data_IF_258228635811
#
_entry.id   IF_258228635811
#
_cell.length_a   1.000
_cell.length_b   1.000
_cell.length_c   1.000
_cell.angle_alpha   90.00
_cell.angle_beta   90.00
_cell.angle_gamma   90.00
#
_symmetry.space_group_name_H-M   'P 1'
#
loop_
_entity.id
_entity.type
_entity.pdbx_description
1 polymer ?
#
# COMPACT_ATOMS: atom_id res chain seq x y z
N UNK A 1 10.93 13.62 -53.57
CA UNK A 1 10.76 14.53 -52.99
C UNK A 1 12.29 14.41 -51.77
N UNK A 2 12.88 13.44 -51.36
CA UNK A 2 14.16 13.24 -50.53
C UNK A 2 15.44 13.44 -51.82
N UNK A 3 15.16 12.66 -52.68
CA UNK A 3 16.17 12.72 -53.57
C UNK A 3 16.69 14.04 -54.43
N UNK A 4 15.74 15.23 -54.12
CA UNK A 4 16.24 16.78 -54.37
C UNK A 4 16.76 16.78 -53.54
N UNK A 5 16.33 16.72 -51.98
CA UNK A 5 16.93 17.61 -50.90
C UNK A 5 18.68 16.87 -51.17
N UNK A 6 18.89 15.41 -50.89
CA UNK A 6 20.38 15.08 -51.01
C UNK A 6 21.08 15.45 -52.47
N UNK A 7 20.75 16.22 -53.06
CA UNK A 7 21.69 16.77 -54.16
C UNK A 7 22.20 18.29 -54.22
N UNK A 8 21.50 18.88 -53.45
CA UNK A 8 21.24 19.90 -53.17
C UNK A 8 23.08 20.73 -52.47
N UNK A 9 23.11 22.10 -52.79
CA UNK A 9 24.76 22.63 -52.34
C UNK A 9 24.86 22.48 -51.09
N UNK A 10 23.45 22.55 -49.99
CA UNK A 10 23.12 22.68 -48.77
C UNK A 10 23.82 21.31 -47.82
N UNK A 11 22.63 20.30 -48.46
CA UNK A 11 23.56 18.98 -48.01
C UNK A 11 24.75 18.24 -48.29
N UNK A 12 25.72 18.65 -49.77
CA UNK A 12 27.28 18.71 -49.80
C UNK A 12 28.04 19.21 -48.56
N UNK A 13 27.87 20.64 -48.07
CA UNK A 13 28.49 20.99 -47.11
C UNK A 13 28.30 20.38 -45.78
N UNK A 14 26.90 20.19 -45.43
CA UNK A 14 26.72 19.91 -44.17
C UNK A 14 27.37 18.11 -44.20
N UNK A 15 27.06 17.28 -45.30
CA UNK A 15 28.30 16.15 -44.85
C UNK A 15 29.83 16.10 -45.16
N UNK A 16 30.12 17.19 -45.31
CA UNK A 16 31.70 17.55 -45.26
C UNK A 16 32.16 18.27 -44.00
N UNK A 17 31.50 19.01 -42.98
CA UNK A 17 31.35 19.14 -41.56
C UNK A 17 31.30 18.07 -40.50
N UNK A 18 32.61 17.50 -40.20
CA UNK A 18 32.33 16.61 -38.89
C UNK A 18 31.77 16.70 -38.06
N UNK A 19 31.88 17.88 -37.44
CA UNK A 19 30.87 18.26 -36.25
C UNK A 19 29.87 18.32 -36.17
N UNK A 20 29.04 18.78 -37.37
CA UNK A 20 27.57 18.53 -37.99
C UNK A 20 27.04 17.28 -37.61
N UNK A 21 27.88 16.69 -38.55
CA UNK A 21 27.56 14.67 -38.53
C UNK A 21 27.87 14.27 -37.31
N UNK A 22 28.04 14.66 -36.30
CA UNK A 22 28.18 14.32 -35.11
C UNK A 22 27.17 14.51 -33.85
N UNK A 23 27.10 16.05 -34.50
CA UNK A 23 25.82 16.36 -33.36
C UNK A 23 24.67 15.74 -33.64
N UNK A 24 24.37 15.84 -34.93
CA UNK A 24 23.17 14.94 -35.79
C UNK A 24 22.87 14.01 -35.44
N UNK A 25 24.09 12.48 -35.00
CA UNK A 25 24.37 11.30 -34.91
C UNK A 25 23.96 11.49 -33.60
N UNK A 26 24.23 12.16 -32.59
CA UNK A 26 24.11 12.38 -31.05
C UNK A 26 22.70 12.80 -30.79
N UNK A 27 22.13 13.85 -31.63
CA UNK A 27 20.18 14.29 -31.38
C UNK A 27 19.48 12.97 -31.85
N UNK A 28 19.88 12.03 -32.90
CA UNK A 28 19.33 10.80 -33.21
C UNK A 28 19.44 9.92 -32.11
N UNK A 29 20.55 9.58 -31.38
CA UNK A 29 20.26 8.32 -30.51
C UNK A 29 19.55 9.21 -29.12
N UNK A 30 19.69 10.25 -28.78
CA UNK A 30 18.75 10.60 -27.84
C UNK A 30 17.43 10.47 -28.72
N UNK A 31 17.32 11.05 -29.44
CA UNK A 31 15.25 10.87 -29.95
C UNK A 31 15.46 9.43 -30.15
N UNK A 32 15.97 8.90 -30.80
CA UNK A 32 15.76 7.23 -30.46
C UNK A 32 15.73 6.31 -29.07
N UNK A 33 16.16 6.89 -28.10
CA UNK A 33 16.04 6.77 -26.41
C UNK A 33 14.78 6.82 -26.17
N UNK A 34 14.48 8.82 -26.23
CA UNK A 34 13.04 9.06 -25.74
C UNK A 34 12.12 8.22 -26.82
N UNK A 35 12.08 7.97 -28.04
CA UNK A 35 11.17 7.28 -28.57
C UNK A 35 11.26 5.93 -28.56
N UNK A 36 12.10 5.14 -27.97
CA UNK A 36 12.15 3.62 -27.36
C UNK A 36 11.94 3.93 -25.91
N UNK A 37 11.64 4.57 -25.04
CA UNK A 37 10.93 5.07 -23.66
C UNK A 37 9.45 5.26 -23.78
N UNK A 38 8.92 5.92 -24.96
CA UNK A 38 8.38 6.05 -25.29
C UNK A 38 7.05 4.90 -26.14
N UNK A 39 7.48 4.42 -27.14
CA UNK A 39 7.23 3.71 -27.67
C UNK A 39 7.15 1.84 -26.64
N UNK A 40 8.60 2.16 -25.56
CA UNK A 40 8.40 0.73 -24.92
C UNK A 40 7.49 1.52 -23.85
N UNK A 41 5.80 1.30 -23.34
CA UNK A 41 5.41 0.59 -22.33
C UNK A 41 6.43 -0.52 -21.64
N UNK A 42 7.37 0.40 -20.84
CA UNK A 42 8.85 -1.04 -20.98
C UNK A 42 8.57 -2.43 -19.74
N UNK A 43 7.65 -2.00 -19.16
CA UNK A 43 6.85 -3.32 -18.84
C UNK A 43 5.50 -3.34 -18.41
N UNK A 44 4.91 -3.82 -19.76
CA UNK A 44 3.74 -4.23 -19.85
C UNK A 44 3.42 -5.70 -18.80
N UNK A 45 4.88 -5.97 -18.40
CA UNK A 45 5.41 -7.42 -17.43
C UNK A 45 5.46 -7.24 -15.84
N UNK A 46 5.56 -5.75 -15.57
CA UNK A 46 5.42 -5.55 -14.28
C UNK A 46 4.79 -4.71 -13.47
N UNK A 47 5.04 -4.15 -12.31
CA UNK A 47 4.23 -3.21 -11.43
C UNK A 47 3.27 -2.53 -12.09
N UNK A 48 1.78 -2.94 -12.58
CA UNK A 48 1.19 -2.10 -13.19
C UNK A 48 0.14 -1.51 -12.09
N UNK A 49 -0.42 -0.66 -12.65
CA UNK A 49 -1.44 0.27 -11.69
C UNK A 49 -2.31 -0.91 -10.74
N UNK A 50 -2.99 -1.66 -11.91
CA UNK A 50 -3.67 -2.10 -11.17
C UNK A 50 -3.15 -3.44 -9.65
N UNK A 51 -1.91 -3.89 -10.13
CA UNK A 51 -1.06 -4.37 -9.04
C UNK A 51 -0.74 -3.58 -7.95
N UNK A 52 -1.10 -1.98 -7.99
CA UNK A 52 -0.82 -1.13 -6.90
C UNK A 52 -1.68 -0.86 -5.90
N UNK A 53 -2.84 -0.52 -6.72
CA UNK A 53 -4.55 -0.59 -5.86
C UNK A 53 -4.73 -1.61 -5.50
N UNK A 54 -4.26 -3.33 -6.16
CA UNK A 54 -4.44 -4.34 -5.29
C UNK A 54 -4.55 -4.80 -3.96
N UNK A 55 -5.83 -4.97 -3.18
CA UNK A 55 -5.21 -5.24 -1.62
C UNK A 55 -4.58 -6.24 -1.34
N UNK A 56 -3.02 -6.67 -0.66
CA UNK A 56 -2.39 -7.36 -0.03
C UNK A 56 -3.00 -7.55 1.42
N UNK A 57 -3.52 -6.69 1.91
CA UNK A 57 -3.55 -7.05 3.69
C UNK A 57 -5.17 -6.51 3.61
N UNK A 58 -5.75 -6.79 5.03
CA UNK A 58 -7.12 -6.31 5.37
C UNK A 58 -6.92 -5.01 5.78
N UNK A 59 -6.20 -4.36 6.69
CA UNK A 59 -5.76 -3.80 7.71
C UNK A 59 -4.58 -2.65 7.39
N UNK A 60 -3.96 -1.58 8.07
CA UNK A 60 -2.88 -0.91 7.85
C UNK A 60 -1.96 -1.78 8.76
N UNK A 61 -1.20 -2.30 7.65
CA UNK A 61 0.42 -3.08 8.48
C UNK A 61 1.38 -2.30 8.61
N UNK A 62 1.86 -2.42 9.83
CA UNK A 62 2.54 -1.53 10.52
C UNK A 62 3.96 -1.92 9.83
N UNK A 63 4.60 -1.42 8.33
CA UNK A 63 5.59 -1.91 7.63
C UNK A 63 7.19 -1.80 8.84
N UNK A 64 8.32 -1.97 8.38
CA UNK A 64 9.56 -2.35 8.94
C UNK A 64 9.59 -1.80 10.28
N UNK A 65 8.97 -0.30 9.64
CA UNK A 65 9.76 0.71 11.07
C UNK A 65 8.32 1.25 11.69
N UNK A 66 7.15 0.51 11.48
CA UNK A 66 6.33 0.49 12.54
C UNK A 66 6.18 -0.50 13.66
N UNK A 67 5.74 0.39 15.08
CA UNK A 67 5.37 -0.63 16.13
C UNK A 67 4.08 -1.25 16.23
N UNK A 68 3.79 -2.26 16.71
CA UNK A 68 2.66 -2.47 16.53
C UNK A 68 1.75 -2.21 17.88
N UNK A 69 0.67 -1.12 18.24
CA UNK A 69 -0.45 -0.90 19.33
C UNK A 69 -0.80 -2.01 19.27
N UNK A 70 -0.96 -2.41 20.62
CA UNK A 70 -1.43 -3.74 20.95
C UNK A 70 -2.70 -3.90 20.70
N UNK A 71 -3.49 -2.26 21.45
CA UNK A 71 -4.63 -2.03 21.57
C UNK A 71 -5.19 -1.61 19.77
N UNK A 72 -4.79 -1.01 19.38
CA UNK A 72 -4.88 -1.46 17.77
C UNK A 72 -5.25 -2.72 16.87
N UNK A 73 -4.09 -3.66 17.49
CA UNK A 73 -3.97 -5.15 16.95
C UNK A 73 -5.46 -6.05 17.06
N UNK A 74 -6.02 -5.81 18.47
CA UNK A 74 -7.15 -6.03 19.02
C UNK A 74 -8.11 -5.86 17.92
N UNK A 75 -8.53 -4.44 18.02
CA UNK A 75 -9.09 -3.70 17.20
C UNK A 75 -9.59 -3.64 15.48
N UNK A 76 -8.04 -3.96 14.90
CA UNK A 76 -8.26 -4.28 13.46
C UNK A 76 -8.63 -6.07 13.35
N UNK A 77 -7.81 -6.72 14.20
CA UNK A 77 -8.56 -8.10 14.23
C UNK A 77 -9.78 -8.17 14.12
N UNK A 78 -11.16 -7.33 14.94
CA UNK A 78 -12.42 -7.75 15.21
C UNK A 78 -12.91 -7.37 14.05
N UNK A 79 -12.59 -6.17 13.43
CA UNK A 79 -12.81 -5.58 12.64
C UNK A 79 -12.23 -6.58 11.05
N UNK A 80 -11.46 -7.35 11.09
CA UNK A 80 -11.47 -8.70 10.18
C UNK A 80 -12.40 -9.71 9.89
N UNK A 81 -12.14 -10.11 11.29
CA UNK A 81 -13.06 -10.81 11.66
C UNK A 81 -15.02 -10.74 10.92
N UNK A 82 -15.30 -9.46 11.14
CA UNK A 82 -16.38 -9.02 10.50
C UNK A 82 -16.65 -9.45 9.01
N UNK A 83 -15.59 -8.40 8.96
CA UNK A 83 -15.51 -9.06 6.99
C UNK A 83 -15.48 -9.88 6.41
N UNK A 84 -14.82 -10.69 7.21
CA UNK A 84 -15.05 -12.18 6.36
C UNK A 84 -16.11 -12.77 7.25
N UNK A 85 -16.71 -12.76 8.05
CA UNK A 85 -18.15 -12.71 8.34
C UNK A 85 -19.05 -12.76 7.41
N UNK A 86 -19.34 -11.19 7.07
CA UNK A 86 -20.21 -10.70 5.87
C UNK A 86 -19.62 -11.64 4.69
N UNK A 87 -18.48 -12.06 4.32
CA UNK A 87 -18.24 -12.60 3.17
C UNK A 87 -19.21 -13.90 3.24
N UNK A 88 -18.75 -14.76 4.49
CA UNK A 88 -19.18 -15.92 4.37
C UNK A 88 -20.50 -15.98 4.20
N UNK A 89 -21.45 -14.67 4.93
CA UNK A 89 -22.89 -14.48 4.74
C UNK A 89 -23.37 -14.61 4.23
N UNK A 90 -22.92 -13.23 3.21
CA UNK A 90 -23.13 -13.05 1.11
C UNK A 90 -23.02 -14.27 0.63
N UNK A 91 -21.96 -15.26 0.92
CA UNK A 91 -21.49 -16.20 0.19
C UNK A 91 -22.88 -17.73 0.29
N UNK A 92 -23.04 -18.04 1.50
CA UNK A 92 -23.84 -18.94 2.14
C UNK A 92 -25.11 -18.56 1.47
N UNK A 93 -25.85 -17.71 1.01
CA UNK A 93 -26.95 -17.23 0.22
C UNK A 93 -26.88 -17.30 -1.23
N UNK A 94 -25.55 -17.75 -1.95
CA UNK A 94 -25.46 -17.18 -3.06
C UNK A 94 -25.36 -18.91 -3.53
N UNK A 95 -25.81 -19.07 -5.25
CA UNK A 95 -26.03 -20.46 -5.33
C UNK A 95 -24.55 -21.10 -6.01
N UNK A 96 -23.54 -20.54 -6.05
CA UNK A 96 -22.12 -20.90 -6.17
C UNK A 96 -21.76 -20.16 -4.34
N UNK A 97 -21.72 -21.14 -3.41
CA UNK A 97 -20.90 -19.85 -1.98
C UNK A 97 -19.08 -19.99 -2.45
N UNK A 98 -18.80 -20.82 -3.12
CA UNK A 98 -17.35 -20.95 -3.19
C UNK A 98 -16.67 -19.70 -4.55
N UNK A 99 -17.30 -19.81 -5.41
CA UNK A 99 -17.42 -19.09 -6.13
C UNK A 99 -17.47 -16.99 -5.75
N UNK A 100 -18.29 -17.51 -5.22
CA UNK A 100 -18.67 -15.78 -4.16
C UNK A 100 -17.83 -15.57 -2.96
N UNK A 101 -17.38 -16.10 -2.65
CA UNK A 101 -16.25 -16.11 -1.13
C UNK A 101 -14.61 -15.48 -2.78
N UNK A 102 -14.42 -16.51 -3.47
CA UNK A 102 -13.75 -16.32 -4.14
C UNK A 102 -12.91 -14.97 -5.26
N UNK A 103 -14.51 -14.58 -5.23
CA UNK A 103 -14.83 -12.88 -5.63
C UNK A 103 -13.79 -11.89 -4.70
N UNK A 104 -14.37 -12.44 -2.94
CA UNK A 104 -12.86 -12.02 -2.19
C UNK A 104 -11.87 -11.83 -1.76
N UNK A 105 -11.15 -12.40 -2.61
CA UNK A 105 -10.00 -13.32 -2.43
C UNK A 105 -8.85 -12.40 -2.61
N UNK A 106 -7.89 -11.89 -1.95
CA UNK A 106 -6.98 -10.52 -1.83
C UNK A 106 -5.46 -11.44 -2.60
N UNK A 107 -5.05 -10.37 -3.23
CA UNK A 107 -3.77 -10.98 -4.40
C UNK A 107 -2.99 -12.61 -4.00
N UNK A 108 -2.43 -12.69 -2.43
CA UNK A 108 -1.47 -13.38 -2.06
C UNK A 108 -2.57 -14.27 -1.34
N UNK A 109 -3.63 -13.71 -0.41
CA UNK A 109 -4.51 -14.77 0.89
C UNK A 109 -5.73 -14.94 0.14
N UNK A 110 -5.78 -16.70 0.25
CA UNK A 110 -7.13 -16.81 -0.71
C UNK A 110 -7.84 -17.81 0.21
N UNK A 111 -9.01 -18.20 0.59
CA UNK A 111 -9.66 -18.71 0.94
C UNK A 111 -9.72 -20.42 0.86
N UNK A 112 -9.35 -21.38 1.61
CA UNK A 112 -9.31 -22.02 1.74
C UNK A 112 -10.63 -23.11 0.29
N UNK A 113 -10.41 -24.12 -0.20
CA UNK A 113 -11.13 -24.51 -1.04
C UNK A 113 -12.65 -25.21 -0.41
N UNK A 114 -12.73 -25.10 0.72
CA UNK A 114 -13.94 -25.76 1.37
C UNK A 114 -14.36 -25.27 1.62
N UNK A 115 -15.98 -24.87 1.65
CA UNK A 115 -16.82 -24.29 2.35
C UNK A 115 -17.71 -24.35 3.40
N UNK A 116 -17.59 -26.23 3.44
CA UNK A 116 -18.17 -26.25 5.22
C UNK A 116 -16.97 -26.42 6.11
N UNK A 117 -15.89 -26.04 5.98
CA UNK A 117 -14.88 -26.32 6.44
C UNK A 117 -14.97 -24.59 7.30
N UNK A 118 -14.63 -23.60 6.30
CA UNK A 118 -15.11 -22.52 6.66
C UNK A 118 -15.87 -21.88 7.37
N UNK A 119 -17.26 -22.83 7.18
CA UNK A 119 -18.35 -22.38 7.96
C UNK A 119 -18.03 -22.87 9.59
N UNK A 120 -17.35 -24.14 9.52
CA UNK A 120 -17.49 -25.14 10.80
C UNK A 120 -16.27 -23.91 11.81
N UNK A 121 -14.75 -23.21 10.87
CA UNK A 121 -14.13 -22.57 11.83
C UNK A 121 -14.82 -21.41 12.15
N UNK A 122 -15.94 -20.67 11.29
CA UNK A 122 -16.45 -19.36 11.96
C UNK A 122 -17.76 -19.37 12.99
N UNK A 123 -17.77 -20.63 13.08
CA UNK A 123 -18.91 -20.70 14.29
C UNK A 123 -18.29 -21.20 15.37
N UNK A 124 -17.09 -21.25 15.19
CA UNK A 124 -15.98 -21.90 16.52
C UNK A 124 -15.30 -20.37 16.92
N UNK A 125 -15.61 -19.55 16.10
CA UNK A 125 -14.84 -18.19 16.36
C UNK A 125 -15.91 -17.34 16.86
N UNK A 126 -17.40 -17.35 16.13
CA UNK A 126 -18.47 -16.76 16.70
C UNK A 126 -18.38 -16.62 17.77
N UNK A 127 -18.56 -17.60 18.40
CA UNK A 127 -18.60 -17.98 19.86
C UNK A 127 -17.65 -17.24 20.92
N UNK A 128 -16.79 -17.44 20.83
CA UNK A 128 -14.99 -16.53 21.19
C UNK A 128 -15.55 -15.61 20.83
N UNK A 129 -15.54 -14.92 19.49
CA UNK A 129 -15.99 -13.24 19.52
C UNK A 129 -17.57 -12.65 20.63
N UNK A 130 -18.25 -13.74 20.55
CA UNK A 130 -19.43 -13.01 21.45
C UNK A 130 -18.93 -12.42 22.91
N UNK A 131 -18.20 -13.49 23.37
CA UNK A 131 -17.85 -14.10 24.81
C UNK A 131 -16.42 -12.75 24.55
N UNK A 132 -15.51 -12.52 24.00
CA UNK A 132 -14.90 -11.28 23.82
C UNK A 132 -16.08 -9.78 23.84
N UNK A 133 -17.25 -9.71 23.31
CA UNK A 133 -17.46 -8.19 23.05
C UNK A 133 -18.34 -8.38 24.76
N UNK A 134 -18.99 -9.32 25.03
CA UNK A 134 -19.17 -9.54 26.67
C UNK A 134 -18.49 -9.15 27.41
N UNK A 135 -17.65 -9.83 27.51
CA UNK A 135 -16.17 -9.91 28.57
C UNK A 135 -15.76 -8.52 28.87
N UNK A 136 -15.62 -7.56 27.52
CA UNK A 136 -14.80 -6.03 27.00
C UNK A 136 -16.13 -5.17 27.57
N UNK A 137 -16.96 -5.17 27.64
CA UNK A 137 -18.27 -4.80 28.37
C UNK A 137 -18.10 -4.82 30.12
N UNK A 138 -18.14 -5.63 29.94
CA UNK A 138 -18.45 -5.83 31.64
C UNK A 138 -17.51 -6.08 32.34
N UNK A 139 -15.83 -5.54 31.68
CA UNK A 139 -15.44 -5.04 32.90
C UNK A 139 -15.11 -3.76 33.36
N UNK A 140 -15.43 -2.47 32.61
CA UNK A 140 -15.92 -1.06 33.13
C UNK A 140 -16.59 -0.99 33.86
N UNK A 141 -17.44 -2.01 33.92
CA UNK A 141 -18.71 -2.28 35.45
C UNK A 141 -18.08 -2.80 36.49
N UNK A 142 -17.15 -4.02 36.49
CA UNK A 142 -16.55 -4.56 37.18
C UNK A 142 -15.56 -3.64 38.04
N UNK A 143 -14.75 -3.17 37.14
CA UNK A 143 -13.83 -1.82 37.30
C UNK A 143 -14.44 -0.94 38.55
N UNK A 144 -15.91 -0.60 38.28
CA UNK A 144 -16.56 0.89 39.00
C UNK A 144 -17.12 0.11 40.01
N UNK A 145 -17.53 -1.20 40.04
CA UNK A 145 -18.01 -1.82 41.12
C UNK A 145 -17.02 -1.81 42.24
N UNK A 146 -15.89 -2.26 41.98
CA UNK A 146 -14.90 -2.71 42.83
C UNK A 146 -14.81 -1.14 43.47
N UNK A 147 -14.47 -0.32 42.51
CA UNK A 147 -13.93 1.01 43.06
C UNK A 147 -15.29 1.71 44.57
N UNK A 148 -16.42 1.33 44.27
CA UNK A 148 -17.25 1.48 44.84
C UNK A 148 -17.02 0.84 45.98
N UNK A 149 -16.91 -0.16 45.99
CA UNK A 149 -16.94 -1.26 47.10
C UNK A 149 -15.79 -1.03 47.90
N UNK A 150 -14.42 -0.81 47.37
CA UNK A 150 -13.15 -0.12 48.21
C UNK A 150 -13.36 1.17 48.94
N UNK A 151 -14.40 1.81 48.36
CA UNK A 151 -14.28 3.08 49.21
C UNK A 151 -15.33 3.22 50.02
N UNK A 152 -16.25 1.89 49.96
CA UNK A 152 -17.55 1.37 51.77
C UNK A 152 -16.45 0.90 52.65
N UNK A 153 -15.34 -0.08 52.04
CA UNK A 153 -14.58 -0.71 52.96
C UNK A 153 -13.30 0.21 53.62
N UNK A 154 -12.91 1.43 53.34
CA UNK A 154 -12.57 2.66 53.49
C UNK A 154 -13.27 2.85 55.25
N UNK A 155 -14.59 2.69 55.71
CA UNK A 155 -15.44 3.31 56.76
C UNK A 155 -15.97 1.82 56.92
N UNK A 156 -16.21 0.82 56.87
CA UNK A 156 -16.70 -0.47 57.27
C UNK A 156 -15.73 -0.87 58.78
N UNK A 157 -16.87 -1.69 59.40
CA UNK A 157 -16.54 -2.10 60.52
C UNK A 157 -17.14 -3.14 61.41
N UNK A 158 -16.30 -4.33 61.72
CA UNK A 158 -17.33 -5.88 62.14
C UNK A 158 -17.40 -6.14 60.76
N UNK A 159 -19.33 -7.10 61.01
CA UNK A 159 -19.91 -7.70 59.87
C UNK A 159 -19.83 -7.21 58.71
N UNK A 160 -20.15 -5.95 58.83
CA UNK A 160 -20.10 -5.20 57.84
C UNK A 160 -19.43 -5.21 56.64
N UNK A 161 -18.38 -5.05 56.80
CA UNK A 161 -16.36 -5.19 56.47
C UNK A 161 -16.55 -6.83 56.08
N UNK A 162 -16.34 -7.89 56.93
CA UNK A 162 -16.75 -8.83 56.08
C UNK A 162 -17.36 -9.54 55.19
N UNK A 163 -18.78 -8.87 54.99
CA UNK A 163 -19.40 -9.11 53.53
C UNK A 163 -19.03 -8.46 52.62
N UNK A 164 -18.37 -6.78 53.02
CA UNK A 164 -18.02 -6.14 51.85
C UNK A 164 -16.60 -7.11 50.85
N UNK A 165 -15.82 -7.48 52.11
CA UNK A 165 -14.50 -8.47 51.50
C UNK A 165 -14.89 -9.27 50.68
N UNK A 166 -16.35 -10.13 51.01
CA UNK A 166 -16.52 -11.55 50.11
C UNK A 166 -17.05 -10.96 49.09
N UNK A 167 -18.28 -10.14 48.98
CA UNK A 167 -18.62 -9.15 47.25
C UNK A 167 -17.41 -8.95 47.01
N UNK A 168 -16.33 -8.08 47.28
CA UNK A 168 -15.26 -7.88 46.13
C UNK A 168 -14.66 -8.92 45.80
N UNK A 169 -14.23 -9.92 46.78
CA UNK A 169 -13.89 -11.15 46.10
C UNK A 169 -14.55 -11.79 44.93
N UNK A 170 -16.02 -11.81 44.82
CA UNK A 170 -16.49 -12.20 43.94
C UNK A 170 -16.65 -11.14 42.74
N UNK A 171 -16.35 -10.01 42.73
CA UNK A 171 -16.07 -9.33 41.65
C UNK A 171 -14.93 -9.56 41.07
N UNK A 172 -13.80 -9.56 42.18
CA UNK A 172 -12.76 -9.29 41.32
C UNK A 172 -12.39 -10.90 40.95
N UNK A 173 -12.86 -12.30 41.03
CA UNK A 173 -12.89 -13.00 40.42
C UNK A 173 -14.07 -13.22 38.94
N UNK A 174 -15.04 -12.33 38.85
CA UNK A 174 -15.56 -12.52 37.85
C UNK A 174 -14.13 -11.22 37.20
N UNK A 175 -13.93 -10.16 37.14
CA UNK A 175 -13.41 -9.50 36.59
C UNK A 175 -11.63 -9.63 36.24
N UNK A 176 -11.21 -11.04 36.46
CA UNK A 176 -10.40 -11.81 36.30
C UNK A 176 -10.56 -12.72 35.08
N UNK A 177 -11.92 -13.26 35.27
CA UNK A 177 -12.39 -14.67 33.92
C UNK A 177 -12.72 -13.34 32.82
N UNK A 178 -13.09 -12.24 33.33
CA UNK A 178 -13.42 -11.32 31.80
C UNK A 178 -12.22 -11.13 31.02
N UNK A 179 -10.83 -10.69 32.04
CA UNK A 179 -9.83 -10.59 31.29
C UNK A 179 -8.80 -11.65 31.18
N UNK A 180 -9.05 -12.70 31.29
CA UNK A 180 -8.57 -13.87 30.81
C UNK A 180 -9.60 -13.83 29.52
N UNK A 181 -10.80 -13.65 28.92
CA UNK A 181 -10.97 -13.92 27.87
C UNK A 181 -11.01 -12.88 26.85
N UNK A 182 -10.65 -11.82 27.44
CA UNK A 182 -10.33 -10.49 26.61
C UNK A 182 -8.81 -10.81 26.37
N UNK A 183 -7.85 -11.41 26.94
CA UNK A 183 -6.34 -11.47 26.66
C UNK A 183 -6.65 -13.14 25.57
N UNK A 184 -6.92 -14.21 25.79
CA UNK A 184 -7.08 -15.25 24.84
C UNK A 184 -8.02 -14.96 23.62
N UNK A 185 -9.06 -14.65 23.56
CA UNK A 185 -9.80 -14.58 21.76
C UNK A 185 -8.93 -13.83 21.32
N UNK A 186 -7.52 -12.66 20.99
CA UNK A 186 -7.72 -12.04 20.20
C UNK A 186 -6.27 -13.48 19.54
N UNK A 187 -5.83 -13.95 19.98
CA UNK A 187 -4.80 -15.02 19.50
C UNK A 187 -6.07 -16.87 18.97
N UNK A 188 -6.93 -16.93 19.39
CA UNK A 188 -7.81 -17.64 18.92
C UNK A 188 -8.50 -17.10 17.36
N UNK A 189 -9.08 -16.31 17.15
CA UNK A 189 -9.32 -15.36 16.16
C UNK A 189 -8.36 -14.96 15.22
N UNK A 190 -7.02 -14.77 15.92
CA UNK A 190 -6.01 -14.79 14.49
C UNK A 190 -5.79 -16.28 13.89
N UNK A 191 -6.05 -17.59 15.22
CA UNK A 191 -5.68 -18.27 14.90
C UNK A 191 -7.00 -19.04 13.38
N UNK A 192 -8.16 -18.70 13.71
CA UNK A 192 -9.09 -19.22 12.88
C UNK A 192 -8.87 -18.53 11.46
N UNK A 193 -8.56 -16.90 11.27
CA UNK A 193 -8.54 -16.29 10.09
C UNK A 193 -7.34 -16.73 9.56
N UNK A 194 -5.90 -17.26 10.07
CA UNK A 194 -5.02 -18.17 9.44
C UNK A 194 -5.37 -19.83 9.31
N UNK A 195 -6.49 -20.03 9.40
CA UNK A 195 -6.92 -21.91 9.09
C UNK A 195 -7.95 -21.13 8.13
N UNK A 196 -8.64 -20.53 8.01
CA UNK A 196 -9.60 -20.17 7.17
C UNK A 196 -8.92 -19.22 5.22
N UNK A 197 -7.71 -18.41 5.94
CA UNK A 197 -7.04 -17.78 4.58
C UNK A 197 -5.34 -17.98 5.36
N UNK A 198 -4.97 -19.00 4.95
CA UNK A 198 -3.41 -19.50 5.10
C UNK A 198 -3.02 -18.40 4.52
N UNK A 199 -1.55 -18.00 5.27
CA UNK A 199 -0.03 -17.66 4.45
C UNK A 199 0.17 -18.23 3.13
N UNK A 200 0.01 -17.61 2.29
CA UNK A 200 0.87 -17.73 1.16
C UNK A 200 2.26 -18.39 1.12
N UNK A 201 2.84 -19.44 0.88
CA UNK A 201 3.90 -20.17 0.65
C UNK A 201 4.55 -19.70 -0.45
N UNK A 202 6.31 -20.70 -0.74
CA UNK A 202 7.22 -20.44 -1.71
C UNK A 202 6.79 -19.19 -2.05
N UNK A 203 6.87 -18.71 -3.45
CA UNK A 203 6.87 -17.83 -4.11
C UNK A 203 5.78 -16.67 -4.13
N UNK A 204 4.81 -17.21 -3.91
CA UNK A 204 3.95 -16.11 -3.37
C UNK A 204 4.03 -15.69 -2.01
N UNK A 205 5.10 -16.40 -1.28
CA UNK A 205 4.86 -15.79 0.33
C UNK A 205 5.87 -15.28 0.23
N UNK A 206 7.07 -15.55 -0.86
CA UNK A 206 7.83 -14.49 -1.30
C UNK A 206 7.48 -13.08 -1.44
N UNK A 207 6.53 -13.04 -2.30
CA UNK A 207 6.11 -11.73 -3.10
C UNK A 207 5.39 -11.12 -1.70
N UNK A 208 4.32 -11.43 -1.49
CA UNK A 208 3.84 -11.28 -0.10
C UNK A 208 4.79 -10.28 0.99
N UNK A 209 5.54 -10.87 1.44
CA UNK A 209 6.94 -10.67 2.15
C UNK A 209 7.40 -9.27 1.99
N UNK A 210 7.28 -9.40 0.34
CA UNK A 210 8.40 -7.88 0.05
C UNK A 210 7.43 -7.01 -0.23
N UNK A 211 5.86 -7.38 -0.61
CA UNK A 211 5.02 -6.67 -0.60
C UNK A 211 4.63 -5.59 0.86
N UNK A 212 4.66 -6.40 1.39
CA UNK A 212 4.27 -5.96 3.16
C UNK A 212 5.62 -5.20 4.08
N UNK A 213 7.04 -5.52 3.13
CA UNK A 213 8.16 -4.74 4.02
C UNK A 213 8.14 -3.55 4.48
N UNK A 214 7.00 -2.42 3.73
CA UNK A 214 6.78 -0.75 4.04
C UNK A 214 6.04 -0.73 4.47
N UNK A 215 4.93 -2.12 4.57
CA UNK A 215 2.98 -1.49 5.33
C UNK A 215 2.47 -1.61 4.33
N UNK A 216 1.52 -1.19 4.99
CA UNK A 216 0.27 -0.98 3.75
C UNK A 216 -0.26 0.02 4.17
N UNK A 217 -1.42 0.94 3.09
CA UNK A 217 -1.86 1.91 3.41
C UNK A 217 -3.38 1.68 3.94
N UNK A 218 -3.83 2.34 3.96
CA UNK A 218 -5.46 2.10 4.99
C UNK A 218 -6.80 1.74 3.84
N UNK A 219 -6.31 1.15 2.85
CA UNK A 219 -6.82 0.32 2.13
C UNK A 219 -6.20 -0.73 2.03
N UNK A 220 -5.31 -1.46 2.57
CA UNK A 220 -4.39 -2.01 2.78
C UNK A 220 -3.73 -2.77 1.17
N UNK A 221 -3.38 -1.92 0.64
CA UNK A 221 -2.20 -1.63 -0.59
C UNK A 221 -0.92 -1.60 -0.22
N UNK A 222 0.15 -2.56 -0.71
CA UNK A 222 1.36 -1.97 -0.64
C UNK A 222 2.13 -0.92 -0.92
N UNK A 223 2.64 -0.52 0.43
CA UNK A 223 3.20 0.98 0.39
C UNK A 223 4.83 0.42 -0.39
N UNK A 224 4.96 -0.11 -0.58
CA UNK A 224 6.44 -0.76 -1.09
C UNK A 224 5.89 -0.69 -2.68
N UNK A 225 5.00 -1.29 -3.35
CA UNK A 225 4.60 -1.35 -4.52
C UNK A 225 4.45 0.15 -5.16
N UNK A 226 3.47 1.03 -4.03
CA UNK A 226 3.24 2.22 -4.93
C UNK A 226 4.43 2.88 -4.73
N UNK A 227 5.66 3.36 -4.19
CA UNK A 227 6.75 3.84 -4.18
C UNK A 227 7.41 2.97 -4.95
N UNK A 228 7.55 1.72 -5.72
CA UNK A 228 8.29 1.22 -6.58
C UNK A 228 7.80 1.93 -8.05
N UNK A 229 6.44 2.05 -7.69
CA UNK A 229 5.51 2.24 -9.11
C UNK A 229 6.48 3.95 -9.46
N UNK A 230 5.91 4.65 -8.36
CA UNK A 230 5.76 6.45 -8.50
C UNK A 230 7.42 6.18 -8.58
N UNK A 231 8.37 5.47 -8.07
CA UNK A 231 9.90 6.02 -8.87
C UNK A 231 10.40 5.19 -10.79
N UNK A 232 9.27 4.49 -10.83
CA UNK A 232 9.28 4.19 -12.12
C UNK A 232 9.09 5.12 -13.01
N UNK A 233 7.33 5.88 -12.73
CA UNK A 233 7.18 6.99 -13.53
C UNK A 233 8.35 8.25 -12.97
N UNK A 234 8.75 8.41 -12.27
CA UNK A 234 9.48 9.45 -12.11
C UNK A 234 10.73 9.62 -13.06
N UNK A 235 11.49 8.32 -13.01
CA UNK A 235 12.51 7.96 -13.72
C UNK A 235 12.08 8.03 -15.53
N UNK A 236 11.11 8.01 -16.09
CA UNK A 236 10.44 7.88 -16.84
C UNK A 236 10.63 9.48 -17.31
N UNK A 237 9.94 9.81 -16.39
CA UNK A 237 9.58 12.01 -16.84
C UNK A 237 11.32 12.59 -17.03
N UNK A 238 12.00 11.71 -16.17
CA UNK A 238 13.31 12.61 -16.02
C UNK A 238 13.64 12.20 -16.69
N UNK A 239 14.26 11.06 -17.75
CA UNK A 239 14.85 10.56 -18.99
C UNK A 239 14.09 11.22 -20.55
N UNK A 240 12.77 11.21 -20.78
CA UNK A 240 12.13 11.55 -21.22
C UNK A 240 12.27 12.97 -21.76
N UNK A 241 12.69 13.87 -20.14
CA UNK A 241 12.94 15.44 -20.08
C UNK A 241 13.83 16.04 -20.50
N UNK A 242 14.87 15.12 -20.29
CA UNK A 242 16.09 15.20 -20.09
C UNK A 242 17.01 15.20 -21.90
N UNK A 243 16.09 14.76 -22.82
CA UNK A 243 16.35 13.84 -23.61
C UNK A 243 15.75 15.26 -24.38
N UNK A 244 14.71 15.62 -24.65
CA UNK A 244 14.16 16.49 -25.09
C UNK A 244 14.70 17.80 -25.10
N UNK A 245 15.01 18.20 -23.88
CA UNK A 245 16.11 19.28 -23.12
C UNK A 245 17.50 19.60 -23.91
N UNK A 246 18.21 18.33 -23.62
CA UNK A 246 19.09 18.37 -25.18
C UNK A 246 18.88 18.82 -26.45
N UNK A 247 17.96 18.08 -26.78
CA UNK A 247 17.82 18.21 -28.50
C UNK A 247 17.41 19.40 -28.58
N UNK A 248 16.53 20.61 -27.93
CA UNK A 248 16.05 21.26 -28.23
C UNK A 248 17.23 23.01 -27.82
N UNK A 249 18.12 22.33 -26.89
CA UNK A 249 19.47 23.12 -26.31
C UNK A 249 20.23 23.30 -27.25
N UNK A 250 20.80 21.69 -27.71
CA UNK A 250 21.53 21.59 -28.76
C UNK A 250 20.81 22.30 -30.54
N UNK A 251 19.74 22.24 -30.60
CA UNK A 251 18.92 22.76 -31.58
C UNK A 251 19.50 24.18 -31.68
N UNK A 252 18.89 24.89 -30.78
CA UNK A 252 18.83 26.15 -30.47
C UNK A 252 20.42 26.70 -30.30
N UNK A 253 21.19 26.21 -29.84
CA UNK A 253 22.66 26.38 -29.82
C UNK A 253 23.36 26.19 -30.73
N UNK A 254 23.38 25.15 -31.45
CA UNK A 254 23.89 25.18 -32.79
C UNK A 254 23.45 26.24 -34.09
N UNK A 255 21.87 26.54 -34.11
CA UNK A 255 21.59 27.58 -34.72
C UNK A 255 22.10 28.87 -34.65
N UNK A 256 22.12 29.31 -33.11
CA UNK A 256 22.61 30.66 -32.73
C UNK A 256 24.32 30.76 -33.28
N UNK A 257 24.82 29.70 -32.95
CA UNK A 257 26.18 29.64 -33.47
C UNK A 257 26.69 29.22 -35.17
N UNK A 258 25.28 28.84 -35.56
CA UNK A 258 26.03 29.03 -37.07
C UNK A 258 25.49 30.21 -37.87
N UNK A 259 24.43 30.94 -37.45
CA UNK A 259 24.03 31.87 -38.33
C UNK A 259 24.30 33.27 -37.62
N UNK A 260 24.18 33.34 -36.22
CA UNK A 260 25.29 34.54 -35.84
C UNK A 260 23.74 35.65 -36.14
N UNK A 261 24.58 37.17 -35.30
CA UNK A 261 23.56 38.34 -35.62
C UNK A 261 22.34 38.44 -35.10
N UNK A 262 21.09 38.22 -35.75
CA UNK A 262 19.21 38.61 -35.14
C UNK A 262 19.23 37.40 -34.64
N UNK A 263 19.36 35.93 -35.01
CA UNK A 263 19.51 35.10 -34.34
C UNK A 263 19.89 34.70 -33.34
N UNK A 264 21.18 35.18 -32.76
CA UNK A 264 22.02 34.98 -31.58
C UNK A 264 21.45 35.88 -30.26
N UNK A 265 20.83 36.85 -30.86
CA UNK A 265 20.20 37.83 -30.23
C UNK A 265 18.66 37.34 -29.29
N UNK A 266 17.66 36.87 -30.63
CA UNK A 266 16.61 35.99 -30.00
C UNK A 266 17.16 34.84 -29.04
N UNK A 267 17.67 33.77 -29.57
CA UNK A 267 17.98 32.60 -28.69
C UNK A 267 18.55 33.20 -27.23
N UNK A 268 19.59 34.21 -26.96
CA UNK A 268 20.15 34.98 -25.42
C UNK A 268 18.67 35.73 -25.20
N UNK A 269 17.81 36.46 -26.00
CA UNK A 269 16.25 36.97 -25.38
C UNK A 269 15.69 35.73 -24.53
N UNK A 270 15.44 34.42 -25.22
CA UNK A 270 14.82 33.55 -24.31
C UNK A 270 15.63 33.28 -23.48
N UNK A 271 16.42 32.75 -23.87
CA UNK A 271 17.44 32.05 -22.21
C UNK A 271 16.99 32.89 -21.10
N UNK A 272 17.31 34.42 -21.55
CA UNK A 272 17.69 35.09 -20.61
C UNK A 272 16.29 35.86 -19.94
N UNK A 273 15.03 35.19 -20.89
CA UNK A 273 13.69 35.49 -20.21
C UNK A 273 13.31 34.16 -19.53
N UNK A 274 13.50 33.16 -19.53
CA UNK A 274 12.97 31.95 -19.21
C UNK A 274 14.18 32.14 -17.78
N UNK A 275 15.33 32.49 -17.72
CA UNK A 275 16.14 32.19 -16.32
C UNK A 275 15.23 33.53 -15.73
N UNK A 276 14.76 34.36 -15.89
CA UNK A 276 14.24 35.92 -15.08
C UNK A 276 13.11 35.18 -14.42
N UNK A 277 12.52 34.34 -14.87
CA UNK A 277 11.40 33.36 -13.89
C UNK A 277 11.78 33.13 -12.45
N UNK A 278 11.09 33.57 -11.30
CA UNK A 278 12.16 32.89 -10.01
C UNK A 278 11.33 31.01 -10.00
N UNK A 279 11.99 30.36 -9.76
CA UNK A 279 11.39 29.14 -8.95
C UNK A 279 10.83 29.34 -7.68
N UNK A 280 9.04 29.20 -7.62
CA UNK A 280 7.95 29.36 -6.89
C UNK A 280 7.97 28.01 -6.36
#
# INVERSE_FOLDING_TARGET
MIERLLRSRGWRKFRRNRVALVSCAVILIYACIALLVLASGFFGRGITLESVEERVTYDKYPGFFGSVNEERRVADLVERFKTVNRFIDMAQDAPDPMLTLRAQDWAERRFIDDFDEIRSIRDDVFESFEALQFAAEDIAAFEEELQYIDEDLETAEGEDREILLEDRAGVEADLDAAREVVDAAPSKIEQALFEMQPMPSGWAGFVYFLRTSLGSDDKGASVLFKSLYSTKIAFQIGVVTAVISVLLGTFLGASAGFFGGWVDVVVMWIVSTLSSVPYL
#
